data_IF_938275716627
#
_entry.id   IF_938275716627
#
_cell.length_a   1.000
_cell.length_b   1.000
_cell.length_c   1.000
_cell.angle_alpha   90.00
_cell.angle_beta   90.00
_cell.angle_gamma   90.00
#
_symmetry.space_group_name_H-M   'P 1'
#
loop_
_entity.id
_entity.type
_entity.pdbx_description
1 polymer ?
#
# COMPACT_ATOMS: atom_id res chain seq x y z
N UNK A 1 8.01 -5.73 6.70
CA UNK A 1 6.58 -5.43 5.24
C UNK A 1 6.69 -7.05 4.47
N UNK A 2 7.64 -7.32 3.82
CA UNK A 2 7.74 -7.90 2.89
C UNK A 2 6.72 -9.13 3.04
N UNK A 3 6.73 -9.46 4.49
CA UNK A 3 5.96 -11.24 5.26
C UNK A 3 4.01 -10.09 5.29
N UNK A 4 4.20 -9.24 4.87
CA UNK A 4 2.71 -8.90 4.84
C UNK A 4 2.42 -8.70 3.67
N UNK A 5 3.16 -8.88 2.24
CA UNK A 5 2.30 -9.29 1.14
C UNK A 5 2.03 -10.30 0.62
N UNK A 6 1.02 -10.31 0.26
CA UNK A 6 0.45 -11.63 -0.39
C UNK A 6 1.38 -12.21 -1.62
N UNK A 7 1.68 -13.63 -1.25
CA UNK A 7 1.95 -14.33 -2.53
C UNK A 7 2.19 -13.74 -3.96
N UNK A 8 0.67 -13.64 -4.40
CA UNK A 8 0.06 -13.26 -5.88
C UNK A 8 0.21 -11.40 -6.18
N UNK A 9 0.87 -10.82 -4.91
CA UNK A 9 0.64 -9.38 -5.04
C UNK A 9 2.16 -8.84 -5.27
N UNK A 10 2.43 -7.64 -5.85
CA UNK A 10 3.88 -7.11 -6.13
C UNK A 10 3.76 -6.07 -4.67
N UNK A 11 4.74 -5.73 -3.97
CA UNK A 11 4.43 -4.69 -3.63
C UNK A 11 4.45 -3.37 -3.82
N UNK A 12 4.17 -3.29 -5.02
CA UNK A 12 3.52 -1.79 -5.15
C UNK A 12 2.02 -2.31 -5.52
N UNK A 13 1.50 -2.93 -5.49
CA UNK A 13 -0.06 -3.21 -5.80
C UNK A 13 -0.24 -3.63 -4.47
N UNK A 14 0.51 -4.47 -3.19
CA UNK A 14 0.47 -4.40 -2.18
C UNK A 14 -0.20 -2.85 -1.51
N UNK A 15 1.00 -1.52 -1.48
CA UNK A 15 1.13 -0.64 -1.46
C UNK A 15 -0.24 0.24 -1.84
N UNK A 16 -0.46 -0.09 -2.92
CA UNK A 16 -1.38 1.13 -3.47
C UNK A 16 -2.73 0.72 -3.44
N UNK A 17 -2.87 -0.83 -3.30
CA UNK A 17 -4.57 -1.32 -2.70
C UNK A 17 -4.73 -1.24 -1.33
N UNK A 18 -3.59 -0.86 -0.36
CA UNK A 18 -3.42 0.24 1.20
C UNK A 18 -3.36 1.48 0.88
N UNK A 19 -3.45 1.70 0.11
CA UNK A 19 -3.82 3.34 0.27
C UNK A 19 -5.59 3.07 -0.56
N UNK A 20 -6.15 2.45 -1.23
CA UNK A 20 -7.56 2.31 -2.02
C UNK A 20 -8.40 1.87 -1.03
N UNK A 21 -7.71 0.90 0.25
CA UNK A 21 -8.48 0.58 1.53
C UNK A 21 -8.80 1.47 2.60
N UNK A 22 -8.49 2.86 2.40
CA UNK A 22 -8.26 4.14 3.18
C UNK A 22 -10.40 5.02 3.02
N UNK A 23 -11.08 4.38 3.67
CA UNK A 23 -12.09 5.50 3.16
C UNK A 23 -12.56 7.02 2.63
N UNK A 24 -11.46 7.32 3.21
CA UNK A 24 -11.43 8.56 2.32
C UNK A 24 -10.82 8.74 0.79
N UNK A 25 -10.22 8.12 0.70
CA UNK A 25 -9.38 7.88 -0.78
C UNK A 25 -10.38 7.23 -1.56
N UNK A 26 -11.13 7.92 -2.91
CA UNK A 26 -11.62 7.71 -3.74
C UNK A 26 -10.64 7.13 -4.99
N UNK A 27 -9.47 7.09 -5.08
CA UNK A 27 -8.27 7.35 -6.47
C UNK A 27 -7.07 7.20 -5.80
N UNK A 28 -6.22 6.71 -6.77
CA UNK A 28 -4.78 6.89 -6.35
C UNK A 28 -4.46 6.71 -7.97
N UNK A 29 -3.43 8.12 -8.23
CA UNK A 29 -2.92 8.14 -9.61
C UNK A 29 -1.51 7.72 -8.96
N UNK A 30 -0.72 6.50 -9.82
CA UNK A 30 0.44 6.17 -9.12
C UNK A 30 1.11 6.67 -10.67
N UNK A 31 2.39 7.26 -11.27
CA UNK A 31 2.99 7.97 -11.94
C UNK A 31 3.65 6.19 -12.55
N UNK A 32 4.17 5.98 -13.64
CA UNK A 32 4.99 4.72 -14.07
C UNK A 32 4.92 5.14 -15.53
N UNK A 33 6.02 4.74 -16.00
CA UNK A 33 7.21 5.26 -17.36
C UNK A 33 7.04 3.54 -18.04
N UNK A 34 6.78 2.17 -17.85
CA UNK A 34 6.43 1.37 -18.06
C UNK A 34 5.26 0.89 -18.14
N UNK A 35 4.62 0.47 -19.27
CA UNK A 35 3.48 -0.33 -19.44
C UNK A 35 3.27 -1.42 -18.45
N UNK A 36 4.01 -2.15 -18.69
CA UNK A 36 4.10 -3.30 -17.32
C UNK A 36 3.54 -2.83 -16.08
N UNK A 37 4.49 -1.87 -15.18
CA UNK A 37 3.83 -1.55 -14.29
C UNK A 37 2.69 -0.51 -14.45
N UNK A 38 2.29 0.17 -15.44
CA UNK A 38 1.22 0.55 -15.23
C UNK A 38 0.05 -0.63 -15.35
N UNK A 39 -0.42 -1.72 -15.89
CA UNK A 39 -1.14 -2.71 -16.00
C UNK A 39 -0.95 -3.65 -14.24
N UNK A 40 0.34 -3.24 -13.75
CA UNK A 40 0.41 -3.67 -12.25
C UNK A 40 -0.77 -2.66 -11.29
N UNK A 41 0.07 -1.36 -11.34
CA UNK A 41 -0.71 -0.64 -10.64
C UNK A 41 -2.41 -0.99 -10.47
N UNK A 42 -2.92 -0.83 -11.99
CA UNK A 42 -4.10 -0.83 -12.33
C UNK A 42 -4.54 -2.37 -11.38
N UNK A 43 -4.04 -3.65 -11.70
CA UNK A 43 -4.83 -4.56 -10.65
C UNK A 43 -4.62 -4.89 -9.86
N UNK A 44 -3.92 -3.85 -8.69
CA UNK A 44 -3.71 -3.26 -7.37
C UNK A 44 -5.01 -3.08 -7.25
N UNK A 45 -6.26 -2.60 -8.33
CA UNK A 45 -7.79 -2.30 -7.79
C UNK A 45 -8.61 -3.92 -7.60
N UNK A 46 -8.07 -4.70 -8.21
CA UNK A 46 -8.43 -6.10 -8.26
C UNK A 46 -8.06 -6.84 -6.90
N UNK A 47 -7.17 -6.56 -6.25
CA UNK A 47 -7.24 -7.18 -4.83
C UNK A 47 -8.13 -6.65 -3.78
N UNK A 48 -8.38 -8.12 -2.75
CA UNK A 48 -9.34 -7.80 -1.96
C UNK A 48 -8.84 -7.23 -0.95
N UNK A 49 -9.80 -6.15 -0.11
CA UNK A 49 -9.79 -5.25 0.70
C UNK A 49 -8.79 -5.80 2.11
N UNK A 50 -7.75 -5.35 2.57
CA UNK A 50 -6.98 -6.08 3.33
C UNK A 50 -7.29 -5.91 5.14
N UNK A 51 -7.33 -7.22 5.98
CA UNK A 51 -7.99 -7.25 7.20
C UNK A 51 -7.37 -6.20 7.94
N UNK A 52 -8.10 -5.40 8.72
CA UNK A 52 -7.60 -5.25 10.15
C UNK A 52 -6.29 -5.48 10.71
N UNK A 53 -6.22 -6.84 11.11
CA UNK A 53 -4.51 -7.27 11.26
C UNK A 53 -3.78 -6.64 10.43
N UNK A 54 -3.61 -6.75 8.82
CA UNK A 54 -2.43 -6.23 7.98
C UNK A 54 -2.77 -4.73 8.27
N UNK A 55 -3.55 -3.94 8.30
CA UNK A 55 -3.44 -2.56 8.61
C UNK A 55 -3.05 -2.38 9.72
N UNK A 56 -3.08 -2.89 10.67
CA UNK A 56 -2.57 -2.49 12.16
C UNK A 56 -0.96 -2.89 11.96
N UNK A 57 -0.68 -3.77 11.62
CA UNK A 57 0.79 -4.45 11.07
C UNK A 57 1.45 -3.15 10.13
N UNK A 58 0.91 -2.53 9.35
CA UNK A 58 1.69 -1.58 8.52
C UNK A 58 1.75 -0.19 9.37
N UNK A 59 0.90 0.10 10.21
CA UNK A 59 1.23 0.96 11.50
C UNK A 59 1.81 0.98 12.07
N UNK A 60 2.09 -0.58 12.75
CA UNK A 60 3.41 -0.71 13.78
C UNK A 60 4.23 -0.61 13.17
N UNK A 61 4.81 -1.16 11.74
CA UNK A 61 6.32 -0.35 11.25
C UNK A 61 6.12 0.47 11.05
N UNK A 62 5.37 1.64 10.97
CA UNK A 62 4.96 2.92 10.65
C UNK A 62 5.93 3.37 12.31
N UNK A 63 5.34 3.12 12.92
CA UNK A 63 5.56 3.82 14.50
C UNK A 63 6.97 3.51 14.63
N UNK A 64 7.05 2.31 14.49
CA UNK A 64 8.23 1.78 15.12
C UNK A 64 9.51 2.21 14.29
N UNK A 65 9.42 2.20 13.13
CA UNK A 65 10.60 2.89 12.03
C UNK A 65 10.49 4.16 11.73
N UNK A 66 9.09 4.53 11.51
CA UNK A 66 9.49 5.87 10.57
C UNK A 66 9.09 7.04 11.31
N UNK A 67 8.13 6.74 12.34
CA UNK A 67 7.47 8.07 13.05
C UNK A 67 8.18 9.24 13.73
N UNK A 68 9.04 8.92 14.00
CA UNK A 68 9.96 9.83 14.97
C UNK A 68 11.11 10.59 13.48
N UNK A 69 11.46 10.01 12.50
CA UNK A 69 12.32 10.54 11.93
C UNK A 69 11.27 11.35 11.21
N UNK A 70 10.35 11.62 10.55
CA UNK A 70 9.03 12.62 9.40
C UNK A 70 7.89 13.03 10.78
N UNK A 71 7.37 12.30 10.95
CA UNK A 71 6.03 12.70 11.58
C UNK A 71 5.95 14.15 11.66
N UNK A 72 6.94 14.64 13.02
CA UNK A 72 6.86 16.15 12.92
C UNK A 72 6.97 17.06 11.81
N UNK A 73 6.69 16.94 10.83
CA UNK A 73 6.45 17.54 9.59
C UNK A 73 5.34 18.05 8.89
N UNK A 74 4.16 17.04 9.78
CA UNK A 74 2.95 16.98 9.14
C UNK A 74 1.96 17.52 9.93
#
# INVERSE_FOLDING_TARGET
MRRLVPEDATMAQFTLRWVLDHDAVSTVIPGSTSPEHVRENAAAADLDPFSHETHGAVQDIYEAHVKDYVHHRW
#
